data_IF_892555504059
#
_entry.id   IF_892555504059
#
_cell.length_a   1.000
_cell.length_b   1.000
_cell.length_c   1.000
_cell.angle_alpha   90.00
_cell.angle_beta   90.00
_cell.angle_gamma   90.00
#
_symmetry.space_group_name_H-M   'P 1'
#
loop_
_entity.id
_entity.type
_entity.pdbx_description
1 polymer ?
#
# COMPACT_ATOMS: atom_id res chain seq x y z
N UNK A 1 -5.57 -11.64 -5.23
CA UNK A 1 -3.91 -10.88 -5.31
C UNK A 1 -4.26 -9.23 -5.50
N UNK A 2 -5.00 -9.12 -6.36
CA UNK A 2 -5.60 -7.28 -6.13
C UNK A 2 -5.43 -6.83 -5.06
N UNK A 3 -6.20 -7.43 -4.30
CA UNK A 3 -6.55 -6.51 -3.14
C UNK A 3 -5.06 -6.18 -2.32
N UNK A 4 -4.34 -7.13 -2.23
CA UNK A 4 -3.14 -7.30 -1.17
C UNK A 4 -2.05 -5.88 -2.02
N UNK A 5 -2.31 -6.03 -2.98
CA UNK A 5 -0.99 -5.14 -4.14
C UNK A 5 -1.90 -3.60 -3.60
N UNK A 6 -3.12 -3.44 -3.77
CA UNK A 6 -3.96 -2.03 -3.51
C UNK A 6 -3.90 -1.55 -1.74
N UNK A 7 -4.12 -2.21 -0.67
CA UNK A 7 -3.78 -2.06 0.40
C UNK A 7 -2.55 -1.95 0.34
N UNK A 8 -1.11 -1.93 0.12
CA UNK A 8 0.30 -2.10 0.05
C UNK A 8 0.67 -0.91 -0.56
N UNK A 9 0.22 -0.47 -1.78
CA UNK A 9 0.29 0.91 -2.11
C UNK A 9 -0.47 2.05 -1.78
N UNK A 10 -1.28 2.26 -1.05
CA UNK A 10 -1.87 2.88 -0.06
C UNK A 10 -1.46 2.86 1.37
N UNK A 11 -1.01 2.19 1.61
CA UNK A 11 0.13 2.15 3.11
C UNK A 11 1.63 2.90 2.91
N UNK A 12 2.10 2.14 1.88
CA UNK A 12 3.07 2.89 1.09
C UNK A 12 3.19 4.32 0.53
N UNK A 13 2.20 4.78 0.39
CA UNK A 13 1.50 6.28 -0.05
C UNK A 13 1.88 7.11 1.41
N UNK A 14 0.90 6.25 2.60
CA UNK A 14 0.46 7.15 3.54
C UNK A 14 2.10 7.48 4.35
N UNK A 15 2.30 6.17 4.41
CA UNK A 15 3.45 5.69 5.55
C UNK A 15 4.85 6.85 4.79
N UNK A 16 4.89 7.19 3.83
CA UNK A 16 6.06 7.50 3.14
C UNK A 16 5.93 9.24 2.79
N UNK A 17 4.56 9.61 2.51
CA UNK A 17 4.37 10.63 2.33
C UNK A 17 5.08 11.65 3.01
N UNK A 18 5.47 12.03 3.94
CA UNK A 18 6.73 12.84 4.56
C UNK A 18 7.95 13.46 3.83
N UNK A 19 8.46 12.04 3.06
CA UNK A 19 9.78 12.32 1.88
C UNK A 19 8.90 12.58 1.15
N UNK A 20 7.97 12.94 0.21
CA UNK A 20 7.76 13.40 -0.50
C UNK A 20 7.10 14.78 -0.79
N UNK A 21 6.77 15.13 0.62
CA UNK A 21 6.86 16.94 0.58
C UNK A 21 7.47 17.20 1.34
N UNK A 22 9.23 17.26 1.75
CA UNK A 22 10.41 17.16 2.15
C UNK A 22 10.45 17.45 3.59
N UNK A 23 9.12 16.83 4.21
CA UNK A 23 9.11 17.25 5.68
C UNK A 23 9.69 16.25 6.37
N UNK A 24 10.16 16.91 8.10
CA UNK A 24 10.77 15.89 8.81
C UNK A 24 9.98 15.01 8.52
N UNK A 25 10.46 14.00 9.44
CA UNK A 25 9.79 12.36 9.30
C UNK A 25 9.12 12.36 10.35
N UNK A 26 9.07 13.72 11.95
CA UNK A 26 8.07 13.46 12.48
C UNK A 26 6.97 14.27 12.60
N UNK A 27 6.72 14.89 11.05
CA UNK A 27 5.85 15.25 10.98
C UNK A 27 4.43 14.56 11.12
N UNK A 28 3.15 14.54 11.81
CA UNK A 28 2.00 14.28 12.19
C UNK A 28 1.25 14.28 10.98
N UNK A 29 1.44 14.37 9.60
CA UNK A 29 0.82 14.26 8.29
C UNK A 29 -0.37 13.23 8.06
N UNK A 30 -1.52 14.04 8.17
CA UNK A 30 -2.30 13.43 7.93
C UNK A 30 -3.07 13.74 6.25
N UNK A 31 -2.79 12.46 5.68
CA UNK A 31 -3.03 12.59 4.23
C UNK A 31 -4.57 12.12 3.57
N UNK A 32 -4.93 13.23 3.28
CA UNK A 32 -6.11 13.57 2.73
C UNK A 32 -6.51 12.23 1.59
N UNK A 33 -7.67 12.19 1.77
CA UNK A 33 -8.20 11.11 0.67
C UNK A 33 -8.53 11.72 -0.66
N UNK A 34 -8.65 12.89 -0.82
CA UNK A 34 -7.96 13.82 -2.29
C UNK A 34 -6.81 13.48 -2.85
N UNK A 35 -5.88 13.14 -1.69
CA UNK A 35 -4.63 13.18 -2.43
C UNK A 35 -4.16 11.39 -2.96
N UNK A 36 -4.87 10.77 -2.00
CA UNK A 36 -5.01 9.11 -2.44
C UNK A 36 -5.65 8.75 -3.82
N UNK A 37 -6.96 9.85 -3.97
CA UNK A 37 -6.98 9.80 -5.46
C UNK A 37 -6.47 10.13 -6.39
N UNK A 38 -5.92 10.85 -6.49
CA UNK A 38 -4.95 11.89 -7.50
C UNK A 38 -3.44 10.93 -7.89
N UNK A 39 -3.04 10.39 -6.84
CA UNK A 39 -1.89 10.17 -6.68
C UNK A 39 -1.67 8.34 -7.34
N UNK A 40 -3.01 7.78 -6.74
CA UNK A 40 -3.12 6.30 -6.84
C UNK A 40 -3.85 5.71 -8.18
N UNK A 41 -3.42 5.55 -9.25
CA UNK A 41 -4.11 4.69 -10.57
C UNK A 41 -4.70 3.95 -10.51
N UNK A 42 -5.90 4.09 -9.49
CA UNK A 42 -6.86 2.82 -8.86
C UNK A 42 -8.34 3.60 -9.16
N UNK A 43 -9.63 2.67 -8.97
CA UNK A 43 -10.69 3.37 -8.95
C UNK A 43 -10.71 4.21 -7.76
N UNK A 44 -11.47 5.20 -7.74
CA UNK A 44 -11.93 6.21 -6.41
C UNK A 44 -12.46 5.16 -5.34
N UNK A 45 -13.63 4.13 -5.58
CA UNK A 45 -14.61 3.48 -5.37
C UNK A 45 -13.68 2.47 -4.09
N UNK A 46 -12.62 2.05 -4.94
CA UNK A 46 -11.83 1.05 -4.67
C UNK A 46 -10.63 1.70 -3.36
N UNK A 47 -10.20 2.85 -3.50
CA UNK A 47 -9.69 3.13 -2.55
C UNK A 47 -10.22 3.78 -1.39
N UNK A 48 -10.93 4.14 -1.52
CA UNK A 48 -12.19 4.30 -0.43
C UNK A 48 -12.65 3.14 0.40
N UNK A 49 -13.06 2.17 -0.15
CA UNK A 49 -12.89 0.93 0.64
C UNK A 49 -11.94 0.42 1.54
N UNK A 50 -10.64 0.20 0.57
CA UNK A 50 -9.80 0.11 1.15
C UNK A 50 -9.02 0.93 2.16
N UNK A 51 -8.95 1.86 2.19
CA UNK A 51 -8.66 2.93 2.84
C UNK A 51 -9.59 2.86 4.41
N UNK A 52 -10.61 2.71 4.08
CA UNK A 52 -11.89 2.30 5.31
C UNK A 52 -11.68 1.13 6.25
N UNK A 53 -11.25 0.21 5.46
CA UNK A 53 -10.92 -1.27 6.07
C UNK A 53 -9.51 -1.43 6.89
N UNK A 54 -8.64 -0.53 6.24
CA UNK A 54 -7.39 -0.57 6.69
C UNK A 54 -8.11 0.55 7.83
N UNK A 55 -8.84 1.14 7.93
CA UNK A 55 -9.06 2.01 9.55
C UNK A 55 -9.49 1.12 10.62
N UNK A 56 -10.20 0.39 9.90
CA UNK A 56 -11.44 -0.55 10.95
C UNK A 56 -10.25 -1.16 11.58
N UNK A 57 -9.47 -1.78 10.74
CA UNK A 57 -8.49 -2.91 11.08
C UNK A 57 -7.31 -1.82 11.88
N UNK A 58 -8.03 -0.87 12.66
CA UNK A 58 -6.50 -0.24 12.82
C UNK A 58 -4.89 0.48 12.47
N UNK A 59 -4.93 0.08 11.24
CA UNK A 59 -3.69 -0.48 10.22
C UNK A 59 -3.34 2.06 9.74
N UNK A 60 -4.56 2.40 9.51
CA UNK A 60 -4.64 4.17 9.75
C UNK A 60 -6.09 4.58 11.05
N UNK A 61 -5.01 5.75 11.23
CA UNK A 61 -6.17 6.12 12.17
C UNK A 61 -7.31 7.25 10.89
N UNK A 62 -8.56 6.92 10.91
CA UNK A 62 -9.03 7.74 10.02
C UNK A 62 -9.63 9.17 11.29
N UNK A 63 -9.41 10.41 10.12
CA UNK A 63 -9.61 12.07 10.93
C UNK A 63 -10.54 12.19 10.28
N UNK A 64 -11.60 12.43 10.75
CA UNK A 64 -12.33 13.10 10.03
C UNK A 64 -12.57 15.41 10.35
N UNK A 65 -12.30 15.57 9.25
CA UNK A 65 -11.62 16.90 8.83
C UNK A 65 -12.72 18.07 9.45
N UNK A 66 -12.65 19.18 9.94
CA UNK A 66 -13.94 20.32 10.04
C UNK A 66 -14.30 21.07 8.86
N UNK A 67 -13.19 20.73 7.69
CA UNK A 67 -13.88 20.99 6.09
C UNK A 67 -14.50 19.92 5.20
N UNK A 68 -15.25 18.81 5.91
CA UNK A 68 -15.85 17.53 5.85
C UNK A 68 -14.89 16.61 4.54
N UNK A 69 -13.72 17.00 5.02
CA UNK A 69 -12.87 15.98 4.26
C UNK A 69 -12.23 14.72 5.21
N UNK A 70 -12.05 13.63 4.80
CA UNK A 70 -10.96 12.42 4.97
C UNK A 70 -10.00 12.73 5.14
N UNK A 71 -9.28 12.76 6.33
CA UNK A 71 -7.69 12.34 6.03
C UNK A 71 -7.35 11.48 6.86
N UNK A 72 -6.43 10.51 7.09
CA UNK A 72 -5.61 9.02 7.30
C UNK A 72 -3.83 9.45 7.53
N UNK A 73 -3.81 8.76 9.00
CA UNK A 73 -2.70 8.96 9.36
C UNK A 73 -2.28 7.63 9.49
N UNK A 74 -1.09 6.94 9.55
CA UNK A 74 -0.81 5.63 9.43
C UNK A 74 -0.32 5.27 10.99
N UNK A 75 -0.48 4.36 11.26
CA UNK A 75 -0.42 3.98 12.66
C UNK A 75 1.12 2.77 12.93
N UNK A 76 1.56 2.58 14.18
CA UNK A 76 2.98 1.51 14.04
C UNK A 76 2.17 0.07 13.88
N UNK A 77 1.02 -0.53 13.96
CA UNK A 77 0.60 -1.86 13.69
C UNK A 77 0.28 -1.46 11.73
N UNK A 78 -0.01 -0.25 11.39
CA UNK A 78 0.44 0.09 9.83
C UNK A 78 1.71 -0.23 9.39
N UNK A 79 2.42 0.40 9.92
CA UNK A 79 4.06 0.14 9.33
C UNK A 79 4.32 -1.23 9.52
N UNK A 80 3.85 -2.42 11.06
CA UNK A 80 3.85 -3.65 11.00
C UNK A 80 3.09 -4.56 9.06
N UNK A 81 2.02 -4.28 9.73
CA UNK A 81 1.32 -4.79 8.08
C UNK A 81 1.65 -4.55 7.27
N UNK A 82 2.15 -3.08 6.98
CA UNK A 82 2.75 -2.79 5.55
C UNK A 82 4.29 -3.66 5.21
N UNK A 83 5.11 -3.82 6.19
CA UNK A 83 6.08 -5.11 6.37
C UNK A 83 5.56 -6.34 5.96
N UNK A 84 4.68 -6.82 6.68
CA UNK A 84 4.14 -8.19 6.38
C UNK A 84 3.93 -8.36 4.68
N UNK A 85 3.02 -7.19 4.60
CA UNK A 85 2.27 -7.23 3.22
C UNK A 85 3.75 -7.22 1.81
N UNK A 86 4.42 -6.31 2.49
CA UNK A 86 6.13 -6.21 1.38
C UNK A 86 6.49 -7.96 1.43
N UNK A 87 6.70 -8.26 2.48
CA UNK A 87 7.18 -9.41 2.53
C UNK A 87 6.70 -10.68 1.80
N UNK A 88 5.42 -10.51 2.00
CA UNK A 88 4.54 -11.46 1.09
C UNK A 88 4.56 -11.25 -0.50
N UNK A 89 4.36 -10.20 -0.73
CA UNK A 89 4.48 -9.73 -2.01
C UNK A 89 5.81 -10.13 -2.87
N UNK A 90 7.00 -10.00 -2.21
CA UNK A 90 8.15 -10.23 -2.31
C UNK A 90 8.82 -11.60 -2.65
N UNK A 91 7.96 -12.16 -1.51
CA UNK A 91 7.83 -14.07 -1.81
C UNK A 91 6.96 -14.39 -3.16
N UNK A 92 5.89 -14.23 -3.20
CA UNK A 92 4.95 -14.26 -4.38
C UNK A 92 5.82 -13.98 -5.81
N UNK A 93 6.73 -12.94 -5.99
CA UNK A 93 6.96 -12.34 -7.31
C UNK A 93 8.84 -13.29 -7.27
N UNK A 94 9.53 -13.88 -6.37
CA UNK A 94 9.83 -14.61 -6.31
C UNK A 94 9.86 -16.31 -6.60
N UNK A 95 8.49 -16.72 -6.20
CA UNK A 95 7.98 -17.52 -6.70
C UNK A 95 7.61 -17.41 -8.15
N UNK A 96 7.22 -16.51 -8.68
CA UNK A 96 6.96 -16.50 -10.31
C UNK A 96 7.96 -16.56 -10.71
N UNK A 97 9.02 -15.83 -10.67
CA UNK A 97 10.36 -15.47 -11.54
C UNK A 97 11.21 -16.94 -11.24
N UNK A 98 11.60 -17.82 -10.36
CA UNK A 98 11.40 -18.75 -10.73
C UNK A 98 10.88 -20.26 -11.05
N UNK A 99 9.80 -19.83 -11.04
CA UNK A 99 8.87 -21.28 -12.12
C UNK A 99 9.10 -20.39 -13.43
N UNK A 100 9.15 -19.50 -13.79
CA UNK A 100 9.65 -18.69 -14.83
C UNK A 100 10.85 -20.01 -15.78
N UNK A 101 11.87 -19.47 -14.54
CA UNK A 101 13.41 -19.59 -14.78
C UNK A 101 13.50 -21.32 -15.00
N UNK A 102 12.39 -22.06 -14.42
CA UNK A 102 12.17 -23.37 -14.46
C UNK A 102 11.63 -23.86 -15.77
N UNK A 103 10.58 -22.97 -16.08
CA UNK A 103 10.05 -23.32 -17.68
C UNK A 103 11.23 -23.18 -18.58
N UNK A 104 12.25 -22.21 -18.67
CA UNK A 104 13.25 -21.61 -19.78
C UNK A 104 14.47 -22.62 -19.94
N UNK A 105 14.59 -23.41 -18.46
CA UNK A 105 15.65 -24.16 -18.36
C UNK A 105 15.07 -25.45 -19.04
N UNK A 106 13.68 -25.92 -18.67
CA UNK A 106 12.99 -27.49 -19.00
C UNK A 106 13.16 -26.79 -20.80
N UNK A 107 12.72 -26.01 -21.10
CA UNK A 107 12.94 -25.70 -22.17
C UNK A 107 14.01 -25.92 -23.30
N UNK A 108 14.79 -25.21 -22.84
CA UNK A 108 16.50 -25.37 -23.14
C UNK A 108 17.00 -27.10 -23.22
N UNK A 109 16.69 -27.83 -21.99
CA UNK A 109 17.42 -29.09 -21.79
C UNK A 109 16.41 -30.14 -22.63
N UNK A 110 14.98 -29.86 -23.40
CA UNK A 110 13.88 -30.60 -23.51
C UNK A 110 14.38 -30.68 -25.44
N UNK A 111 15.13 -29.71 -25.51
CA UNK A 111 16.05 -29.16 -27.04
C UNK A 111 16.60 -29.86 -26.84
#
# INVERSE_FOLDING_TARGET
>A
MFYLITQYKILKFCLFYWIKEKQPKESSLNVKLDYLYKKLRLPKKSIYYHVMTLSECGYLNHIYEKDNSHSFKPTKDGWHYYLNLKSKLWRIAFDCIWAIILVVIGFLIGV
#
